data_IF_529734483230
#
_entry.id   IF_529734483230
#
_cell.length_a   1.000
_cell.length_b   1.000
_cell.length_c   1.000
_cell.angle_alpha   90.00
_cell.angle_beta   90.00
_cell.angle_gamma   90.00
#
_symmetry.space_group_name_H-M   'P 1'
#
loop_
_entity.id
_entity.type
_entity.pdbx_description
1 polymer ?
#
# COMPACT_ATOMS: atom_id res chain seq x y z
N UNK A 1 -4.79 -27.25 26.35
CA UNK A 1 -5.31 -26.50 25.25
C UNK A 1 -6.80 -26.06 26.06
N UNK A 2 -7.31 -26.55 27.47
CA UNK A 2 -7.96 -25.97 28.03
C UNK A 2 -9.74 -26.06 27.19
N UNK A 3 -10.38 -25.06 27.36
CA UNK A 3 -11.83 -25.32 26.40
C UNK A 3 -11.14 -24.30 24.84
N UNK A 4 -10.08 -23.98 24.77
CA UNK A 4 -9.37 -23.39 23.28
C UNK A 4 -9.42 -24.56 22.35
N UNK A 5 -10.07 -24.15 21.03
CA UNK A 5 -9.79 -24.89 19.74
C UNK A 5 -8.64 -24.89 19.44
N UNK A 6 -7.89 -25.70 19.12
CA UNK A 6 -6.81 -25.55 17.73
C UNK A 6 -7.28 -25.47 16.51
N UNK A 7 -7.10 -24.99 15.80
CA UNK A 7 -7.68 -24.82 13.97
C UNK A 7 -6.39 -24.10 13.26
N UNK A 8 -6.14 -25.13 11.89
CA UNK A 8 -5.55 -24.55 10.75
C UNK A 8 -5.61 -22.66 10.45
N UNK A 9 -4.15 -22.28 10.75
CA UNK A 9 -3.52 -21.09 10.26
C UNK A 9 -4.58 -20.66 8.96
N UNK A 10 -4.97 -19.32 8.99
CA UNK A 10 -5.69 -19.14 8.04
C UNK A 10 -4.73 -18.88 6.86
N UNK A 11 -4.97 -18.75 5.62
CA UNK A 11 -4.24 -18.50 3.98
C UNK A 11 -4.89 -17.14 3.82
N UNK A 12 -4.70 -16.02 3.11
CA UNK A 12 -4.72 -14.62 2.41
C UNK A 12 -4.20 -15.11 1.14
N UNK A 13 -5.25 -15.28 0.60
CA UNK A 13 -5.33 -15.81 -1.15
C UNK A 13 -4.73 -15.18 -2.10
N UNK A 14 -5.13 -13.76 -2.04
CA UNK A 14 -4.87 -12.38 -2.46
C UNK A 14 -4.59 -10.95 -1.86
N UNK A 15 -3.16 -10.79 -1.63
CA UNK A 15 -2.27 -10.02 -1.52
C UNK A 15 -1.55 -9.31 -2.03
N UNK A 16 -0.97 -7.92 -2.19
CA UNK A 16 -0.06 -7.08 -2.40
C UNK A 16 1.26 -6.90 -1.25
N UNK A 17 2.12 -8.37 -0.97
CA UNK A 17 2.46 -8.09 0.22
C UNK A 17 3.23 -7.01 -0.08
N UNK A 18 4.45 -6.74 -0.61
CA UNK A 18 5.60 -5.74 -1.04
C UNK A 18 4.84 -4.32 -0.76
N UNK A 19 3.45 -4.04 -0.64
CA UNK A 19 2.96 -2.90 -0.86
C UNK A 19 2.59 -2.76 0.44
N UNK A 20 1.69 -3.95 1.29
CA UNK A 20 1.44 -3.94 2.49
C UNK A 20 2.52 -3.84 3.48
N UNK A 21 3.71 -4.34 3.32
CA UNK A 21 4.63 -4.51 3.76
C UNK A 21 5.06 -2.78 4.23
N UNK A 22 5.54 -1.92 2.94
CA UNK A 22 5.67 -0.97 2.92
C UNK A 22 4.58 0.44 3.54
N UNK A 23 3.13 0.16 3.40
CA UNK A 23 2.04 0.84 3.94
C UNK A 23 2.07 0.66 5.92
N UNK A 24 2.31 -0.75 6.29
CA UNK A 24 2.16 -1.44 7.61
C UNK A 24 3.08 -1.09 8.18
N UNK A 25 4.34 -0.43 7.52
CA UNK A 25 5.51 0.23 8.46
C UNK A 25 5.67 1.77 8.09
N UNK A 26 4.22 2.63 7.84
CA UNK A 26 3.92 3.59 8.11
C UNK A 26 2.98 3.91 9.44
N UNK A 27 2.54 4.96 9.49
CA UNK A 27 1.02 5.72 10.31
C UNK A 27 0.15 5.07 10.28
N UNK A 28 -0.67 4.29 10.87
CA UNK A 28 -1.97 3.54 10.80
C UNK A 28 -2.85 4.97 11.22
N UNK A 29 -4.07 4.78 10.32
CA UNK A 29 -5.26 5.74 10.36
C UNK A 29 -6.28 5.01 10.44
N UNK A 30 -6.41 3.51 10.18
CA UNK A 30 -7.90 3.04 9.90
C UNK A 30 -8.59 3.52 10.98
N UNK A 31 -8.32 3.60 12.30
CA UNK A 31 -9.35 3.75 13.14
C UNK A 31 -9.77 4.79 13.86
N UNK A 32 -9.08 5.86 13.04
CA UNK A 32 -9.67 7.58 13.05
C UNK A 32 -10.96 7.45 12.75
N UNK A 33 -11.93 8.18 13.69
CA UNK A 33 -13.56 8.75 13.57
C UNK A 33 -13.56 10.09 13.38
N UNK A 34 -12.36 10.83 12.59
CA UNK A 34 -12.49 12.39 11.87
C UNK A 34 -11.24 12.46 11.19
N UNK A 35 -11.01 13.32 10.55
CA UNK A 35 -9.82 14.00 9.95
C UNK A 35 -9.26 15.29 11.13
N UNK A 36 -10.02 15.52 11.59
CA UNK A 36 -8.59 16.36 13.19
C UNK A 36 -8.35 15.18 13.40
N UNK A 37 -8.68 13.96 14.18
CA UNK A 37 -7.62 13.10 14.52
C UNK A 37 -6.78 12.16 13.56
N UNK A 38 -6.86 11.87 12.08
CA UNK A 38 -5.77 11.81 11.73
C UNK A 38 -4.91 13.30 11.20
N UNK A 39 -5.23 14.13 11.67
CA UNK A 39 -4.46 15.46 11.70
C UNK A 39 -3.28 15.33 12.75
N UNK A 40 -3.93 15.19 13.92
CA UNK A 40 -3.11 14.86 15.22
C UNK A 40 -2.42 13.57 15.34
N UNK A 41 -2.73 12.38 14.64
CA UNK A 41 -2.00 11.50 14.49
C UNK A 41 -0.49 11.72 13.35
N UNK A 42 -1.02 12.44 12.26
CA UNK A 42 0.18 12.73 11.48
C UNK A 42 1.00 14.10 12.36
N UNK A 43 0.76 14.83 12.81
CA UNK A 43 1.60 15.67 13.82
C UNK A 43 2.42 14.98 14.67
N UNK A 44 1.84 14.28 15.21
CA UNK A 44 2.50 13.46 16.31
C UNK A 44 3.75 12.36 15.64
N UNK A 45 3.59 11.92 14.36
CA UNK A 45 4.38 11.04 14.30
C UNK A 45 5.03 11.50 13.29
N UNK A 46 4.74 13.50 12.32
CA UNK A 46 5.91 13.88 12.25
C UNK A 46 6.67 14.37 12.99
N UNK A 47 6.26 14.65 13.77
CA UNK A 47 7.50 15.23 15.11
C UNK A 47 8.53 14.18 15.11
N UNK A 48 8.38 12.56 15.97
CA UNK A 48 8.87 12.03 15.77
C UNK A 48 9.82 11.31 15.03
N UNK A 49 9.42 10.81 13.99
CA UNK A 49 10.16 10.83 12.66
C UNK A 49 11.50 10.90 12.12
N UNK A 50 12.37 10.50 11.95
CA UNK A 50 13.54 10.97 11.73
C UNK A 50 13.49 11.09 9.97
N UNK A 51 12.24 10.93 9.84
CA UNK A 51 12.34 10.37 7.58
C UNK A 51 11.98 11.99 7.28
N UNK A 52 12.66 12.32 6.24
CA UNK A 52 12.32 13.08 5.58
C UNK A 52 10.49 13.08 4.79
N UNK A 53 10.28 12.09 4.24
CA UNK A 53 9.05 11.32 3.35
C UNK A 53 8.66 10.19 4.32
N UNK A 54 7.12 10.78 4.95
CA UNK A 54 5.91 9.72 5.81
C UNK A 54 5.32 9.21 4.77
N UNK A 55 4.80 8.08 5.67
CA UNK A 55 3.46 7.01 4.93
C UNK A 55 2.13 7.26 6.02
N UNK A 56 1.06 7.53 5.72
CA UNK A 56 0.40 7.03 6.55
C UNK A 56 -0.43 6.20 5.65
N UNK A 57 -1.70 5.13 6.25
CA UNK A 57 -2.58 4.14 6.00
C UNK A 57 -3.56 4.21 6.26
N UNK A 58 -4.68 4.04 5.59
CA UNK A 58 -5.82 3.46 6.79
C UNK A 58 -7.05 4.48 5.92
N UNK A 59 -6.85 5.98 5.59
CA UNK A 59 -7.69 6.95 5.53
C UNK A 59 -9.07 6.69 5.05
N UNK A 60 -10.17 6.95 4.97
CA UNK A 60 -11.43 6.09 4.87
C UNK A 60 -12.66 7.08 5.04
N UNK A 61 -13.31 7.70 3.93
CA UNK A 61 -14.29 8.57 3.58
C UNK A 61 -15.45 8.11 4.46
N UNK A 62 -15.02 6.97 4.51
CA UNK A 62 -16.85 6.27 4.95
C UNK A 62 -16.92 6.02 6.73
N UNK A 63 -15.88 5.96 7.15
CA UNK A 63 -15.08 5.90 8.85
C UNK A 63 -15.02 7.26 9.84
N UNK A 64 -14.97 8.66 8.84
CA UNK A 64 -14.78 9.77 9.27
C UNK A 64 -16.23 10.38 9.15
N UNK A 65 -16.12 10.95 10.36
CA UNK A 65 -17.38 11.97 10.31
C UNK A 65 -17.53 12.98 9.75
N UNK A 66 -16.37 13.87 8.94
CA UNK A 66 -16.65 14.30 7.59
C UNK A 66 -16.90 13.53 6.08
N UNK A 67 -17.32 12.79 6.32
CA UNK A 67 -17.57 11.89 5.01
C UNK A 67 -16.63 12.06 4.07
N UNK A 68 -15.54 12.46 3.98
CA UNK A 68 -14.27 12.96 2.86
C UNK A 68 -13.28 12.16 3.76
N UNK A 69 -11.93 12.33 2.60
CA UNK A 69 -10.36 12.17 2.61
C UNK A 69 -10.70 13.76 3.30
N UNK A 70 -9.33 13.28 4.18
CA UNK A 70 -8.38 14.92 4.21
C UNK A 70 -7.87 15.42 3.21
N UNK A 71 -7.76 16.76 3.18
CA UNK A 71 -7.15 17.32 2.19
C UNK A 71 -5.48 17.76 2.18
N UNK A 72 -5.09 18.09 1.30
CA UNK A 72 -3.99 18.35 0.95
C UNK A 72 -3.70 19.90 2.15
N UNK A 73 -4.33 20.50 2.62
CA UNK A 73 -4.10 22.21 2.73
C UNK A 73 -4.73 21.37 4.50
N UNK A 74 -4.86 20.73 4.75
CA UNK A 74 -5.02 19.72 5.90
C UNK A 74 -3.90 19.20 6.53
N UNK A 75 -3.44 18.42 5.72
CA UNK A 75 -1.92 18.21 5.30
C UNK A 75 -0.57 18.96 5.76
N UNK A 76 -0.69 20.13 5.06
CA UNK A 76 -0.21 21.09 5.25
C UNK A 76 0.11 21.87 6.42
N UNK A 77 -1.24 22.18 6.99
CA UNK A 77 -1.27 23.06 8.29
C UNK A 77 -0.33 21.70 8.97
N UNK A 78 -0.52 20.60 9.26
CA UNK A 78 0.03 19.74 10.14
C UNK A 78 1.40 19.15 10.38
N UNK A 79 1.39 18.99 8.28
CA UNK A 79 3.00 18.64 8.42
C UNK A 79 3.71 19.13 7.12
N UNK A 80 4.27 20.58 7.50
CA UNK A 80 4.83 21.91 6.41
C UNK A 80 6.02 21.44 6.25
N UNK A 81 6.82 20.39 6.67
CA UNK A 81 8.66 20.37 6.90
C UNK A 81 8.65 19.13 6.43
N UNK A 82 7.54 18.59 5.94
CA UNK A 82 8.12 16.93 5.67
C UNK A 82 7.19 16.63 4.17
N UNK A 83 7.61 15.65 3.34
CA UNK A 83 6.38 15.34 2.58
C UNK A 83 6.00 14.06 2.97
N UNK A 84 4.43 14.14 2.95
CA UNK A 84 3.58 12.90 3.73
C UNK A 84 2.71 12.34 2.40
N UNK A 85 2.42 11.14 2.46
CA UNK A 85 1.40 10.75 1.67
C UNK A 85 0.35 9.88 2.22
N UNK A 86 -0.69 10.08 2.99
CA UNK A 86 -2.05 9.36 3.53
C UNK A 86 -2.57 8.74 2.29
N UNK A 87 -2.68 7.21 2.48
CA UNK A 87 -2.93 6.36 1.46
C UNK A 87 -4.74 5.67 1.82
N UNK A 88 -5.49 6.01 0.96
CA UNK A 88 -6.66 5.13 1.43
C UNK A 88 -6.63 3.64 1.67
N UNK A 89 -7.90 3.58 2.20
CA UNK A 89 -7.69 2.13 2.93
C UNK A 89 -8.07 0.77 1.95
N UNK A 90 -8.02 0.95 0.87
CA UNK A 90 -8.31 -0.08 -0.33
C UNK A 90 -6.90 -0.48 -1.20
N UNK A 91 -6.05 1.24 -1.08
CA UNK A 91 -4.94 1.19 -1.30
C UNK A 91 -4.72 1.46 -3.38
N UNK A 92 -6.00 2.31 -3.36
CA UNK A 92 -5.90 2.90 -4.79
C UNK A 92 -6.13 4.15 -5.43
N UNK A 93 -6.13 5.22 -4.47
CA UNK A 93 -5.73 6.82 -3.64
C UNK A 93 -5.23 7.37 -2.50
N UNK A 94 -4.92 8.10 -2.75
CA UNK A 94 -3.99 8.69 -1.62
C UNK A 94 -4.00 10.31 -1.79
N UNK A 95 -4.24 10.56 -0.43
CA UNK A 95 -3.52 12.22 -0.68
C UNK A 95 -1.84 12.31 0.18
N UNK A 96 -1.75 13.54 -0.77
CA UNK A 96 0.07 14.39 -0.82
C UNK A 96 -0.47 15.31 -0.04
N UNK A 97 0.66 16.20 0.99
CA UNK A 97 0.57 17.17 1.15
C UNK A 97 1.70 18.23 -0.12
N UNK A 98 1.22 19.55 -0.29
CA UNK A 98 1.97 20.73 -1.27
C UNK A 98 3.34 20.26 -1.24
N UNK A 99 4.10 19.72 -0.28
CA UNK A 99 5.28 19.78 -0.42
C UNK A 99 6.11 18.08 -1.09
N UNK A 100 5.29 17.32 -1.07
CA UNK A 100 5.09 15.66 -1.90
C UNK A 100 4.83 15.84 -2.95
N UNK A 101 3.54 16.62 -3.47
CA UNK A 101 3.05 16.98 -4.75
C UNK A 101 4.00 18.18 -5.53
N UNK A 102 4.60 19.05 -4.71
CA UNK A 102 5.70 19.42 -5.90
C UNK A 102 7.04 18.95 -5.90
N UNK A 103 7.40 18.35 -4.87
CA UNK A 103 8.33 17.10 -5.80
C UNK A 103 8.15 16.03 -6.69
N UNK A 104 6.76 15.87 -6.87
CA UNK A 104 6.64 15.26 -7.63
C UNK A 104 6.29 15.88 -8.95
N UNK A 105 5.49 16.92 -9.45
CA UNK A 105 4.34 17.51 -10.01
C UNK A 105 5.04 17.12 -11.68
N UNK A 106 6.64 17.77 -11.52
CA UNK A 106 6.82 17.20 -13.43
C UNK A 106 6.90 15.87 -13.36
N UNK A 107 6.95 14.74 -13.07
CA UNK A 107 6.66 13.70 -13.48
C UNK A 107 5.37 13.05 -13.57
N UNK A 108 4.26 13.85 -12.47
CA UNK A 108 2.66 12.84 -12.51
C UNK A 108 1.82 14.16 -12.66
N UNK A 109 1.90 15.30 -12.90
CA UNK A 109 0.82 16.37 -13.29
C UNK A 109 0.27 16.36 -14.94
N UNK A 110 0.87 15.27 -15.84
CA UNK A 110 0.16 15.05 -17.14
C UNK A 110 -0.59 13.61 -16.75
N UNK A 111 -0.53 12.71 -15.74
CA UNK A 111 -0.99 11.16 -15.77
C UNK A 111 -2.61 11.80 -15.04
N UNK A 112 -3.27 10.44 -15.48
CA UNK A 112 -4.92 10.29 -14.93
C UNK A 112 -4.68 10.26 -13.42
N UNK A 113 -5.94 10.91 -12.82
CA UNK A 113 -5.84 11.04 -11.61
C UNK A 113 -5.18 11.68 -10.79
N UNK A 114 -4.62 13.36 -11.38
CA UNK A 114 -4.00 13.90 -10.76
C UNK A 114 -4.86 15.06 -10.08
N UNK A 115 -5.10 15.32 -9.28
CA UNK A 115 -6.02 16.65 -8.67
C UNK A 115 -5.13 17.25 -7.68
N UNK A 116 -4.48 18.43 -7.97
CA UNK A 116 -3.49 19.21 -7.31
C UNK A 116 -4.60 19.94 -6.24
N UNK A 117 -5.39 20.17 -6.55
CA UNK A 117 -6.50 20.99 -5.79
C UNK A 117 -6.66 20.81 -4.13
N UNK A 118 -7.01 19.34 -4.15
CA UNK A 118 -7.35 18.33 -3.20
C UNK A 118 -5.98 17.76 -2.59
N UNK A 119 -5.43 17.66 -3.69
CA UNK A 119 -4.09 16.43 -3.30
C UNK A 119 -3.99 15.45 -2.98
N UNK A 120 -5.56 15.02 -3.58
CA UNK A 120 -6.25 13.51 -3.82
C UNK A 120 -5.32 12.83 -5.37
N UNK A 121 -4.64 11.98 -5.17
CA UNK A 121 -3.96 11.27 -6.32
C UNK A 121 -4.71 10.18 -6.33
N UNK A 122 -4.85 9.49 -7.95
CA UNK A 122 -5.95 8.24 -7.61
C UNK A 122 -5.04 7.59 -9.51
N UNK A 123 -5.60 6.08 -9.96
CA UNK A 123 -4.90 5.83 -10.85
C UNK A 123 -3.75 5.91 -10.97
N UNK A 124 -3.06 6.43 -12.07
CA UNK A 124 -1.83 6.28 -12.63
C UNK A 124 -1.15 7.34 -11.98
N UNK A 125 -1.90 8.53 -11.23
CA UNK A 125 -0.92 9.55 -10.23
C UNK A 125 -0.95 8.69 -9.09
N UNK A 126 -1.54 7.87 -8.67
CA UNK A 126 -1.69 6.90 -6.93
C UNK A 126 0.15 6.20 -7.20
N UNK A 127 -0.63 5.45 -8.52
CA UNK A 127 0.92 4.31 -8.53
C UNK A 127 2.69 5.17 -9.18
N UNK A 128 2.18 6.77 -9.52
CA UNK A 128 3.47 7.10 -9.86
C UNK A 128 3.74 7.46 -8.19
N UNK A 129 3.19 8.18 -7.49
CA UNK A 129 3.64 8.39 -5.88
C UNK A 129 3.91 7.06 -5.16
N UNK A 130 3.13 6.15 -5.31
CA UNK A 130 3.74 4.77 -4.09
C UNK A 130 5.31 4.25 -5.00
N UNK A 131 5.12 4.41 -6.08
CA UNK A 131 6.02 3.67 -6.66
C UNK A 131 7.37 4.56 -6.28
N UNK A 132 6.92 5.69 -6.40
CA UNK A 132 8.39 6.87 -6.29
C UNK A 132 8.91 6.58 -4.44
N UNK A 133 7.90 6.60 -3.77
CA UNK A 133 8.20 6.23 -2.25
C UNK A 133 9.06 4.82 -2.18
N UNK A 134 8.17 3.64 -3.06
CA UNK A 134 8.67 2.73 -2.65
C UNK A 134 9.96 2.03 -2.78
N UNK A 135 10.43 2.67 -4.45
CA UNK A 135 11.59 2.66 -4.85
C UNK A 135 12.66 3.59 -3.73
N UNK A 136 12.32 4.62 -2.87
CA UNK A 136 13.13 5.66 -2.28
C UNK A 136 13.65 4.36 -1.33
N UNK A 137 13.16 3.09 -0.59
CA UNK A 137 13.36 2.69 0.54
C UNK A 137 14.87 1.73 -0.04
N UNK A 138 15.59 1.75 1.07
CA UNK A 138 16.56 0.61 0.92
C UNK A 138 16.49 -0.74 1.57
N UNK A 139 17.24 -1.53 0.47
CA UNK A 139 16.68 -2.86 0.18
C UNK A 139 16.85 -3.50 2.25
N UNK A 140 17.75 -2.79 2.88
CA UNK A 140 17.33 -3.86 4.72
C UNK A 140 16.14 -3.11 5.53
N UNK A 141 15.80 -1.97 4.74
CA UNK A 141 14.11 -1.22 5.41
C UNK A 141 13.19 -2.18 5.01
N UNK A 142 12.96 -2.57 3.54
CA UNK A 142 12.09 -3.45 2.79
C UNK A 142 12.10 -4.24 3.36
N UNK A 143 13.22 -5.18 3.46
CA UNK A 143 13.16 -6.97 4.51
C UNK A 143 12.73 -6.27 5.84
N UNK A 144 13.43 -5.31 6.89
CA UNK A 144 12.77 -5.00 7.73
C UNK A 144 11.23 -4.91 8.10
N UNK A 145 10.18 -4.35 6.81
CA UNK A 145 9.07 -3.73 6.57
C UNK A 145 8.40 -5.05 6.76
N UNK A 146 8.67 -6.18 5.73
CA UNK A 146 8.23 -7.82 5.17
C UNK A 146 8.38 -8.62 6.55
N UNK A 147 9.11 -8.58 7.67
CA UNK A 147 9.31 -8.97 9.02
C UNK A 147 8.28 -8.77 9.65
N UNK A 148 8.07 -7.47 10.28
CA UNK A 148 7.04 -6.40 11.07
C UNK A 148 5.83 -6.58 9.87
N UNK A 149 5.58 -7.19 8.43
CA UNK A 149 4.33 -7.33 8.14
C UNK A 149 4.05 -8.92 8.27
N UNK A 150 5.14 -9.94 8.48
CA UNK A 150 4.90 -11.19 8.75
C UNK A 150 4.23 -11.16 10.07
N UNK A 151 5.03 -10.57 11.04
CA UNK A 151 4.62 -10.58 12.62
C UNK A 151 3.19 -10.31 12.92
N UNK A 152 2.79 -9.32 12.31
CA UNK A 152 1.56 -8.69 12.43
C UNK A 152 0.50 -9.82 11.61
N UNK A 153 0.97 -10.31 10.65
CA UNK A 153 -0.39 -11.50 9.99
C UNK A 153 -0.50 -12.59 10.80
N UNK A 154 0.90 -13.28 11.35
CA UNK A 154 0.83 -14.01 12.23
C UNK A 154 0.01 -14.18 13.21
N UNK A 155 0.21 -12.78 13.82
CA UNK A 155 -0.41 -12.41 14.97
C UNK A 155 -2.12 -12.55 14.92
N UNK A 156 -2.65 -12.02 13.69
CA UNK A 156 -3.84 -12.70 13.29
C UNK A 156 -4.14 -13.55 12.94
N UNK A 157 -3.51 -14.79 13.05
CA UNK A 157 -3.91 -15.83 12.84
C UNK A 157 -3.59 -16.58 11.39
N UNK A 158 -2.57 -15.65 10.43
CA UNK A 158 -2.28 -15.71 9.33
C UNK A 158 -1.25 -16.79 8.86
N UNK A 159 -1.18 -17.60 8.73
CA UNK A 159 -0.03 -18.71 8.71
C UNK A 159 0.64 -18.27 7.23
N UNK A 160 0.29 -18.22 5.47
CA UNK A 160 0.25 -18.18 4.20
C UNK A 160 -0.39 -17.18 3.40
N UNK A 161 0.47 -16.31 3.15
CA UNK A 161 -0.04 -15.52 1.84
C UNK A 161 0.38 -15.83 0.38
N UNK A 162 -0.77 -15.94 -0.34
CA UNK A 162 -0.46 -15.70 -1.95
C UNK A 162 -0.35 -14.21 -2.27
N UNK A 163 0.90 -13.63 -2.29
CA UNK A 163 1.22 -12.11 -2.74
C UNK A 163 1.38 -12.39 -4.63
N UNK A 164 0.73 -11.29 -5.23
CA UNK A 164 0.78 -10.93 -6.43
C UNK A 164 1.40 -9.42 -6.74
N UNK A 165 2.87 -9.81 -7.55
CA UNK A 165 3.64 -9.09 -7.08
C UNK A 165 4.26 -8.76 -8.30
N UNK A 166 5.14 -8.22 -8.89
CA UNK A 166 6.13 -7.52 -10.04
C UNK A 166 4.94 -6.16 -10.47
N UNK A 167 4.86 -5.26 -9.78
CA UNK A 167 3.75 -3.87 -10.10
C UNK A 167 4.28 -3.19 -9.10
N UNK A 168 5.20 -1.99 -9.80
CA UNK A 168 5.49 -0.88 -9.06
C UNK A 168 7.01 -0.51 -8.33
N UNK A 169 7.93 -1.64 -8.25
CA UNK A 169 9.47 -2.05 -8.26
C UNK A 169 10.14 -2.05 -9.30
N UNK A 170 11.50 -1.37 -9.31
CA UNK A 170 11.74 -1.28 -10.49
C UNK A 170 12.66 -2.89 -10.72
N UNK A 171 12.58 -3.19 -11.91
CA UNK A 171 13.00 -4.26 -12.62
C UNK A 171 12.19 -5.59 -11.67
N UNK A 172 11.49 -5.65 -11.27
CA UNK A 172 10.37 -6.44 -10.59
C UNK A 172 11.23 -7.24 -8.94
N UNK A 173 11.90 -5.99 -8.49
CA UNK A 173 12.67 -6.51 -7.23
C UNK A 173 11.45 -6.75 -6.13
N UNK A 174 10.51 -6.79 -5.81
CA UNK A 174 9.84 -7.37 -5.17
C UNK A 174 9.62 -8.66 -5.31
N UNK A 175 9.30 -9.49 -6.87
CA UNK A 175 9.66 -10.71 -7.03
C UNK A 175 10.31 -11.37 -6.37
N UNK A 176 11.62 -10.84 -6.58
CA UNK A 176 13.24 -11.30 -5.94
C UNK A 176 12.93 -11.21 -4.47
N UNK A 177 12.81 -10.59 -3.72
CA UNK A 177 13.12 -10.26 -2.37
C UNK A 177 11.97 -11.02 -1.74
N UNK A 178 10.82 -10.90 -2.25
CA UNK A 178 9.48 -11.91 -1.61
C UNK A 178 10.22 -12.85 -1.75
N UNK A 179 10.92 -13.57 -2.89
CA UNK A 179 11.61 -15.07 -3.04
C UNK A 179 12.69 -15.37 -2.11
N UNK A 180 13.63 -14.49 -1.61
CA UNK A 180 14.47 -14.83 -1.30
C UNK A 180 14.11 -14.13 0.56
N UNK A 181 13.51 -13.43 0.66
CA UNK A 181 12.57 -13.20 2.36
C UNK A 181 12.02 -14.59 2.56
N UNK A 182 10.96 -14.89 1.57
CA UNK A 182 10.47 -16.28 2.10
C UNK A 182 11.71 -17.17 2.47
N UNK A 183 12.03 -17.76 2.13
CA UNK A 183 13.39 -18.65 1.95
C UNK A 183 13.56 -18.78 3.43
N UNK A 184 14.05 -17.26 4.11
CA UNK A 184 14.62 -17.27 5.10
C UNK A 184 13.91 -17.46 5.75
N UNK A 185 12.49 -17.16 6.34
CA UNK A 185 11.53 -17.66 7.14
C UNK A 185 11.87 -18.81 8.03
N UNK A 186 11.99 -18.89 9.36
CA UNK A 186 11.93 -20.67 10.30
C UNK A 186 10.73 -20.30 11.01
N UNK A 187 9.72 -19.60 10.58
CA UNK A 187 8.80 -19.45 12.04
C UNK A 187 7.43 -20.16 11.31
N UNK A 188 7.83 -21.10 10.26
CA UNK A 188 6.63 -21.48 9.68
C UNK A 188 5.81 -20.73 8.69
N UNK A 189 5.56 -19.63 8.60
CA UNK A 189 4.72 -18.71 7.47
C UNK A 189 5.02 -18.61 5.97
N UNK A 190 4.39 -18.56 5.02
CA UNK A 190 4.59 -19.09 4.02
C UNK A 190 4.39 -18.06 3.02
N UNK A 191 4.94 -17.72 2.23
CA UNK A 191 5.14 -16.61 1.11
C UNK A 191 5.00 -17.54 -0.60
N UNK A 192 3.79 -17.02 -1.23
CA UNK A 192 3.15 -17.95 -2.33
C UNK A 192 3.78 -16.85 -3.63
N UNK A 193 4.47 -16.19 -4.02
CA UNK A 193 4.85 -15.03 -4.96
C UNK A 193 3.93 -16.22 -6.89
N UNK A 194 3.11 -14.79 -6.79
CA UNK A 194 2.46 -14.94 -8.11
C UNK A 194 2.67 -13.99 -9.07
N UNK A 195 3.71 -13.96 -10.10
CA UNK A 195 3.88 -12.38 -10.89
C UNK A 195 2.87 -12.20 -11.81
N UNK A 196 2.32 -10.72 -11.66
CA UNK A 196 1.48 -10.30 -12.07
C UNK A 196 1.94 -9.91 -13.70
N UNK A 197 1.96 -10.87 -14.76
CA UNK A 197 2.07 -10.98 -16.10
C UNK A 197 1.39 -11.86 -16.95
N UNK A 198 0.75 -11.42 -18.19
CA UNK A 198 0.77 -12.20 -18.85
C UNK A 198 1.32 -12.98 -19.74
N UNK A 199 3.35 -12.80 -19.59
CA UNK A 199 4.16 -13.62 -19.99
C UNK A 199 4.25 -14.34 -19.34
N UNK A 200 4.19 -16.26 -19.50
CA UNK A 200 4.19 -16.88 -19.13
C UNK A 200 6.31 -17.24 -18.22
N UNK A 201 6.87 -16.50 -19.74
CA UNK A 201 8.28 -16.81 -19.53
C UNK A 201 9.05 -16.16 -17.88
N UNK A 202 8.22 -15.05 -17.73
CA UNK A 202 8.44 -13.69 -16.58
C UNK A 202 8.49 -15.10 -15.18
N UNK A 203 7.42 -15.66 -15.23
CA UNK A 203 6.82 -16.30 -14.22
C UNK A 203 8.37 -18.34 -14.56
N UNK A 204 8.03 -18.62 -15.77
CA UNK A 204 8.86 -19.93 -15.71
C UNK A 204 10.59 -19.83 -15.60
N UNK A 205 10.77 -18.47 -16.13
CA UNK A 205 12.37 -17.77 -15.90
C UNK A 205 12.84 -17.78 -14.20
N UNK A 206 11.32 -17.45 -13.76
CA UNK A 206 12.18 -16.86 -12.15
C UNK A 206 11.78 -18.61 -11.20
N UNK A 207 11.70 -19.49 -11.92
CA UNK A 207 11.24 -20.82 -11.39
C UNK A 207 10.14 -20.60 -10.54
N UNK A 208 8.86 -20.20 -10.73
CA UNK A 208 7.59 -19.54 -10.14
C UNK A 208 6.75 -20.39 -11.28
N UNK A 209 5.80 -21.10 -10.19
CA UNK A 209 5.06 -22.09 -11.16
C UNK A 209 3.27 -21.59 -11.54
N UNK A 210 3.57 -20.54 -11.40
CA UNK A 210 2.12 -19.57 -11.33
C UNK A 210 1.98 -18.17 -12.21
N UNK A 211 1.44 -17.89 -12.43
CA UNK A 211 0.59 -16.27 -12.92
C UNK A 211 -0.25 -16.05 -12.40
N UNK A 212 -0.16 -14.84 -11.19
CA UNK A 212 -1.20 -13.84 -10.72
C UNK A 212 -1.33 -12.65 -11.54
N UNK A 213 -2.97 -12.59 -11.93
CA UNK A 213 -3.00 -11.36 -12.59
C UNK A 213 -3.73 -10.77 -12.06
N UNK A 214 -3.68 -9.09 -11.79
CA UNK A 214 -4.67 -8.34 -10.91
C UNK A 214 -4.22 -7.07 -11.83
N UNK A 215 -3.08 -6.54 -11.96
CA UNK A 215 -2.98 -5.07 -12.80
C UNK A 215 -3.13 -5.58 -14.70
N UNK A 216 -2.30 -6.53 -14.48
CA UNK A 216 -1.59 -7.08 -15.68
C UNK A 216 -2.84 -7.64 -16.81
N UNK A 217 -4.10 -7.88 -16.20
CA UNK A 217 -5.55 -8.75 -16.62
C UNK A 217 -6.49 -7.54 -16.14
N UNK A 218 -6.53 -7.01 -15.52
CA UNK A 218 -7.48 -5.87 -14.92
C UNK A 218 -8.22 -5.64 -16.32
N UNK A 219 -9.80 -5.86 -16.24
CA UNK A 219 -10.52 -5.58 -17.37
C UNK A 219 -11.29 -4.03 -17.12
N UNK A 220 -11.21 -3.69 -15.92
CA UNK A 220 -11.39 -2.54 -15.51
C UNK A 220 -11.06 -1.83 -13.94
N UNK A 221 -12.01 -0.75 -12.92
CA UNK A 221 -11.69 -0.30 -12.27
C UNK A 221 -11.75 -0.97 -10.89
N UNK A 222 -12.03 -0.45 -9.83
CA UNK A 222 -12.17 -0.37 -8.54
C UNK A 222 -13.28 0.12 -8.12
N UNK A 223 -14.42 -0.45 -7.18
CA UNK A 223 -15.62 -0.09 -6.95
C UNK A 223 -14.76 1.18 -5.74
N UNK A 224 -14.35 0.82 -4.73
CA UNK A 224 -13.74 1.93 -3.61
C UNK A 224 -13.28 2.95 -4.41
N UNK A 225 -12.87 3.06 -5.29
CA UNK A 225 -12.30 4.32 -6.15
C UNK A 225 -13.18 4.92 -6.98
N UNK A 226 -14.56 4.26 -7.50
CA UNK A 226 -15.91 4.32 -8.20
C UNK A 226 -15.57 4.69 -10.07
N UNK A 227 -14.10 3.66 -9.96
CA UNK A 227 -13.73 3.50 -11.44
C UNK A 227 -13.87 2.56 -12.16
N UNK A 228 -14.37 1.13 -11.23
CA UNK A 228 -15.06 0.07 -12.31
C UNK A 228 -15.95 0.05 -13.35
N UNK A 229 -16.04 -0.55 -14.17
CA UNK A 229 -17.25 -0.25 -15.23
C UNK A 229 -18.64 -0.92 -14.41
N UNK A 230 -19.53 -0.58 -14.31
CA UNK A 230 -20.84 -0.81 -13.76
C UNK A 230 -21.86 -0.59 -15.20
N UNK A 231 -23.28 -1.12 -14.63
CA UNK A 231 -24.30 -0.68 -15.52
C UNK A 231 -24.89 0.55 -15.31
N UNK A 232 -24.78 0.84 -14.15
CA UNK A 232 -25.22 1.97 -14.05
C UNK A 232 -24.36 3.18 -13.18
N UNK A 233 -24.74 4.61 -13.06
CA UNK A 233 -23.75 5.58 -12.56
C UNK A 233 -23.50 5.13 -10.82
N UNK A 234 -22.53 5.30 -10.48
CA UNK A 234 -21.83 5.54 -9.08
C UNK A 234 -23.36 6.69 -8.44
N UNK A 235 -23.41 6.14 -7.35
CA UNK A 235 -24.62 6.77 -6.27
C UNK A 235 -23.45 8.50 -6.06
#
# INVERSE_FOLDING_TARGET
LGEKALIPAFVDTHQHFASFSTFHAGLNVMDAASNAEIMEMVRRFAAQSPKKTLIAFGASPYCVKEGRLISRQELDAVCPDKEIMVVKYDGHACIVNSRLLNAMESKVKHLRGYHPDTGEMNQEAFFAFSNALTNSLSIPELIHNMQSAVDFQASRGIGCVHTVSGVGFAGDLDITLEKLFAKGLKNGFQIRVFPQSMKVKTATGRKLPRIGGCFACALDGCFGSHDAALNAPYA
#
